data_IF_387387758562
#
_entry.id   IF_387387758562
#
_cell.length_a   1.000
_cell.length_b   1.000
_cell.length_c   1.000
_cell.angle_alpha   90.00
_cell.angle_beta   90.00
_cell.angle_gamma   90.00
#
_symmetry.space_group_name_H-M   'P 1'
#
loop_
_entity.id
_entity.type
_entity.pdbx_description
1 polymer ?
#
# COMPACT_ATOMS: atom_id res chain seq x y z
N UNK A 1 -7.62 29.75 -10.76
CA UNK A 1 -8.91 29.37 -10.86
C UNK A 1 -8.93 27.85 -9.79
N UNK A 2 -9.97 27.83 -8.82
CA UNK A 2 -9.87 26.23 -8.05
C UNK A 2 -10.59 25.20 -8.70
N UNK A 3 -9.34 23.62 -9.35
CA UNK A 3 -9.70 23.10 -10.32
C UNK A 3 -10.89 22.09 -9.21
N UNK A 4 -11.82 22.56 -9.92
CA UNK A 4 -13.30 21.70 -8.87
C UNK A 4 -12.68 20.09 -8.90
N UNK A 5 -12.20 19.71 -7.69
CA UNK A 5 -12.39 18.15 -6.99
C UNK A 5 -12.87 17.17 -8.25
N UNK A 6 -12.24 16.42 -8.83
CA UNK A 6 -13.02 15.44 -9.27
C UNK A 6 -13.66 14.62 -8.97
N UNK A 7 -13.57 14.31 -7.92
CA UNK A 7 -14.54 13.34 -6.87
C UNK A 7 -15.95 13.76 -5.68
N UNK A 8 -16.85 13.24 -5.60
CA UNK A 8 -17.89 13.01 -5.35
C UNK A 8 -18.24 12.26 -4.01
N UNK A 9 -17.75 12.52 -2.92
CA UNK A 9 -18.87 11.66 -1.62
C UNK A 9 -19.49 10.87 -2.05
N UNK A 10 -19.69 9.38 -2.22
CA UNK A 10 -21.12 8.62 -2.30
C UNK A 10 -21.59 8.52 -1.07
N UNK A 11 -20.59 8.32 0.22
CA UNK A 11 -21.35 7.53 1.23
C UNK A 11 -20.55 7.94 2.47
N UNK A 12 -20.79 7.96 3.96
CA UNK A 12 -20.04 7.45 4.30
C UNK A 12 -20.97 6.21 5.41
N UNK A 13 -20.21 5.61 5.55
CA UNK A 13 -20.60 4.42 6.81
C UNK A 13 -19.77 4.03 8.11
N UNK A 14 -20.37 4.23 9.00
CA UNK A 14 -20.20 3.94 10.73
C UNK A 14 -18.99 2.58 10.32
N UNK A 15 -17.65 2.77 10.61
CA UNK A 15 -17.49 1.44 11.15
C UNK A 15 -17.73 0.81 12.00
N UNK A 16 -17.99 -0.59 12.11
CA UNK A 16 -18.47 -0.72 13.32
C UNK A 16 -17.03 -1.35 13.92
N UNK A 17 -16.95 -0.90 15.32
CA UNK A 17 -15.76 -1.60 15.58
C UNK A 17 -15.97 -2.68 16.07
N UNK A 18 -14.53 -3.57 15.24
CA UNK A 18 -14.20 -4.69 15.93
C UNK A 18 -13.87 -4.80 17.55
N UNK A 19 -14.62 -5.32 18.24
CA UNK A 19 -14.56 -5.21 19.83
C UNK A 19 -13.38 -6.36 20.42
N UNK A 20 -12.04 -5.63 19.99
CA UNK A 20 -11.09 -6.05 20.79
C UNK A 20 -9.93 -5.03 21.44
N UNK A 21 -9.85 -4.98 22.43
CA UNK A 21 -9.16 -4.21 23.06
C UNK A 21 -7.68 -3.65 22.36
N UNK A 22 -7.95 -2.79 21.99
CA UNK A 22 -6.22 -1.80 22.09
C UNK A 22 -5.73 -2.43 20.38
N UNK A 23 -6.34 -3.21 19.63
CA UNK A 23 -5.70 -3.40 18.06
C UNK A 23 -5.54 -2.03 17.47
N UNK A 24 -4.37 -1.65 16.95
CA UNK A 24 -4.14 -0.51 16.19
C UNK A 24 -3.74 -1.54 14.96
N UNK A 25 -4.37 -1.25 13.98
CA UNK A 25 -3.90 -1.91 12.29
C UNK A 25 -3.59 -1.39 11.65
N UNK A 26 -2.95 -1.14 10.90
CA UNK A 26 -2.23 0.11 9.92
C UNK A 26 -2.86 -0.22 8.85
N UNK A 27 -2.16 -1.98 8.52
CA UNK A 27 -2.44 -2.15 6.44
C UNK A 27 -3.27 -3.55 6.82
N UNK A 28 -3.89 -3.37 5.42
CA UNK A 28 -5.00 -5.06 5.19
C UNK A 28 -4.66 -5.43 3.87
N UNK A 29 -3.99 -6.46 4.11
CA UNK A 29 -4.22 -7.82 2.38
C UNK A 29 -4.99 -8.10 2.46
N UNK A 30 -6.25 -8.09 1.54
CA UNK A 30 -7.31 -8.97 1.49
C UNK A 30 -7.18 -10.15 0.30
N UNK A 31 -6.85 -11.44 0.28
CA UNK A 31 -6.73 -12.32 -0.37
C UNK A 31 -7.94 -13.36 -0.78
N UNK A 32 -9.10 -12.92 -1.52
CA UNK A 32 -10.00 -13.66 -1.42
C UNK A 32 -9.71 -15.20 -2.13
N UNK A 33 -8.94 -15.62 -2.92
CA UNK A 33 -8.58 -16.73 -2.80
C UNK A 33 -8.39 -17.84 -2.15
N UNK A 34 -7.88 -16.96 -0.78
CA UNK A 34 -7.62 -17.63 0.37
C UNK A 34 -8.65 -18.10 1.34
N UNK A 35 -9.74 -16.93 1.05
CA UNK A 35 -10.82 -16.59 2.16
C UNK A 35 -10.46 -15.71 2.98
N UNK A 36 -9.16 -15.17 3.06
CA UNK A 36 -8.42 -14.48 4.19
C UNK A 36 -8.33 -13.05 3.73
N UNK A 37 -8.04 -12.24 5.23
CA UNK A 37 -7.22 -11.15 5.11
C UNK A 37 -6.45 -11.23 6.20
N UNK A 38 -5.39 -10.59 5.31
CA UNK A 38 -4.15 -10.64 6.55
C UNK A 38 -4.27 -8.92 7.23
N UNK A 39 -3.81 -8.86 8.56
CA UNK A 39 -3.94 -7.82 9.33
C UNK A 39 -2.49 -7.37 9.79
N UNK A 40 -1.94 -5.86 9.69
CA UNK A 40 -1.03 -5.85 10.33
C UNK A 40 -1.36 -4.69 11.98
N UNK A 41 -1.36 -6.16 12.41
CA UNK A 41 -1.61 -5.53 14.04
C UNK A 41 -0.73 -4.80 14.62
N UNK A 42 -0.05 -3.50 14.38
CA UNK A 42 1.38 -3.09 14.77
C UNK A 42 1.09 -2.74 16.32
N UNK A 43 0.23 -2.53 16.93
CA UNK A 43 0.29 -2.50 18.49
C UNK A 43 0.13 -4.17 19.36
N UNK A 44 -0.23 -4.79 18.43
CA UNK A 44 0.53 -6.48 19.13
C UNK A 44 1.85 -6.75 18.76
N UNK A 45 2.41 -6.21 17.98
CA UNK A 45 3.72 -7.04 17.41
C UNK A 45 3.79 -7.77 16.18
N UNK A 46 2.36 -8.46 15.88
CA UNK A 46 1.73 -9.27 14.71
C UNK A 46 1.18 -8.60 13.80
N UNK A 47 0.98 -10.04 13.21
CA UNK A 47 -0.17 -9.53 11.79
C UNK A 47 -1.39 -11.01 12.38
N UNK A 48 -2.43 -10.02 12.43
CA UNK A 48 -3.80 -11.27 12.33
C UNK A 48 -3.98 -11.74 11.11
N UNK A 49 -4.45 -12.92 11.02
CA UNK A 49 -5.42 -13.76 10.30
C UNK A 49 -6.92 -13.85 10.55
N UNK A 50 -7.45 -13.04 9.65
CA UNK A 50 -9.33 -13.22 9.88
C UNK A 50 -9.49 -13.99 8.74
N UNK A 51 -10.97 -14.53 8.77
CA UNK A 51 -11.59 -14.92 8.09
C UNK A 51 -13.06 -14.74 7.57
N UNK A 52 -12.99 -14.90 6.31
CA UNK A 52 -13.69 -13.35 5.39
C UNK A 52 -15.17 -13.62 5.27
N UNK A 53 -15.34 -14.92 5.63
CA UNK A 53 -16.97 -15.42 5.78
C UNK A 53 -17.50 -15.20 7.13
N UNK A 54 -16.99 -15.72 8.52
CA UNK A 54 -17.37 -15.66 9.36
C UNK A 54 -16.73 -14.01 10.34
N UNK A 55 -16.12 -13.25 9.61
CA UNK A 55 -14.83 -12.33 10.28
C UNK A 55 -14.24 -12.56 11.51
N UNK A 56 -14.19 -13.50 11.48
CA UNK A 56 -13.12 -14.37 13.13
C UNK A 56 -11.41 -14.52 12.85
N UNK A 57 -10.66 -13.72 14.09
CA UNK A 57 -9.72 -13.61 13.64
C UNK A 57 -9.14 -15.07 14.01
N UNK A 58 -8.75 -16.14 13.45
CA UNK A 58 -7.96 -17.14 12.91
C UNK A 58 -6.97 -17.99 13.36
N UNK A 59 -5.88 -17.01 13.14
CA UNK A 59 -4.33 -16.42 13.98
C UNK A 59 -4.10 -15.23 14.46
N UNK A 60 -3.02 -15.10 14.71
CA UNK A 60 -2.20 -14.06 14.90
C UNK A 60 -0.49 -14.48 14.90
N UNK A 61 0.05 -14.31 13.97
CA UNK A 61 1.44 -14.30 13.56
C UNK A 61 2.56 -13.27 13.65
N UNK A 62 3.43 -14.07 14.15
CA UNK A 62 4.88 -13.01 14.75
C UNK A 62 5.74 -13.51 15.75
N UNK A 63 6.68 -13.06 16.11
CA UNK A 63 6.85 -11.40 16.34
C UNK A 63 7.40 -10.86 14.97
N UNK A 64 6.74 -9.47 14.81
CA UNK A 64 6.90 -8.54 13.62
C UNK A 64 6.87 -7.32 14.57
N UNK A 65 8.29 -6.66 14.69
CA UNK A 65 8.10 -5.75 15.35
C UNK A 65 7.53 -4.30 14.98
N UNK A 66 7.38 -4.02 13.41
CA UNK A 66 6.21 -2.79 13.25
C UNK A 66 5.65 -3.60 11.57
N UNK A 67 4.77 -4.18 11.42
CA UNK A 67 3.88 -4.80 10.75
C UNK A 67 3.46 -3.66 10.03
N UNK A 68 3.92 -3.54 8.65
CA UNK A 68 3.01 -2.39 7.92
C UNK A 68 2.59 -2.96 6.56
N UNK A 69 2.98 -2.90 5.20
CA UNK A 69 2.66 -3.21 4.22
C UNK A 69 2.33 -4.72 3.79
N UNK A 70 1.48 -5.38 3.08
CA UNK A 70 1.22 -6.67 2.60
C UNK A 70 1.35 -7.22 1.91
N UNK A 71 1.72 -8.01 0.88
CA UNK A 71 1.53 -8.56 -0.35
C UNK A 71 1.85 -10.05 -0.21
N UNK A 72 0.79 -10.54 -1.07
CA UNK A 72 0.54 -12.17 -1.41
C UNK A 72 1.11 -12.48 -2.46
N UNK A 73 1.92 -13.72 -2.63
CA UNK A 73 2.73 -14.54 -3.79
C UNK A 73 1.96 -15.97 -4.21
N UNK A 74 1.36 -15.85 -4.92
CA UNK A 74 0.40 -17.29 -4.61
C UNK A 74 1.16 -18.41 -5.30
N UNK A 75 2.05 -18.47 -5.66
CA UNK A 75 2.98 -19.16 -6.34
C UNK A 75 3.63 -19.79 -5.63
N UNK A 76 4.45 -19.40 -4.45
CA UNK A 76 4.86 -19.77 -3.08
C UNK A 76 3.77 -20.09 -1.86
N UNK A 77 2.77 -19.43 -2.42
CA UNK A 77 1.54 -19.49 -0.79
C UNK A 77 2.09 -18.86 0.31
N UNK A 78 2.61 -17.86 0.15
CA UNK A 78 3.25 -16.86 0.99
C UNK A 78 2.52 -15.44 1.39
N UNK A 79 2.41 -15.10 2.36
CA UNK A 79 1.92 -13.62 2.61
C UNK A 79 3.54 -13.20 3.20
N UNK A 80 3.96 -12.07 2.67
CA UNK A 80 5.56 -10.72 2.51
C UNK A 80 4.63 -9.90 3.68
N UNK A 81 5.08 -9.75 4.87
CA UNK A 81 4.97 -8.48 5.53
C UNK A 81 6.26 -7.65 5.74
N UNK A 82 5.98 -6.04 5.75
CA UNK A 82 6.93 -5.38 5.59
C UNK A 82 7.10 -5.56 7.40
N UNK A 83 8.27 -5.29 7.90
CA UNK A 83 8.78 -4.53 9.11
C UNK A 83 9.37 -3.65 9.34
N UNK A 84 8.72 -2.10 9.67
CA UNK A 84 9.58 -1.39 9.54
C UNK A 84 10.71 -1.19 10.52
N UNK A 85 10.00 -1.28 11.73
CA UNK A 85 11.11 -0.91 12.81
C UNK A 85 12.07 -1.96 13.28
N UNK A 86 11.81 -3.29 12.08
CA UNK A 86 12.55 -4.62 12.64
C UNK A 86 13.86 -4.51 11.08
N UNK A 87 13.62 -3.90 10.35
CA UNK A 87 14.32 -3.76 9.06
C UNK A 87 14.56 -4.77 8.33
N UNK A 88 13.44 -5.30 7.91
CA UNK A 88 13.64 -6.69 7.87
C UNK A 88 11.86 -7.12 6.97
N UNK A 89 11.38 -7.87 6.13
CA UNK A 89 10.31 -8.47 5.40
C UNK A 89 10.41 -9.54 6.05
N UNK A 90 9.21 -9.93 6.39
CA UNK A 90 8.20 -11.16 7.57
C UNK A 90 7.74 -12.07 6.66
N UNK A 91 7.81 -13.16 6.34
CA UNK A 91 7.12 -14.01 5.64
C UNK A 91 6.60 -14.85 6.75
N UNK A 92 5.29 -15.69 5.84
CA UNK A 92 4.35 -15.98 6.81
C UNK A 92 3.75 -17.27 5.33
N UNK A 93 3.54 -18.49 5.71
CA UNK A 93 3.04 -19.55 5.33
C UNK A 93 1.72 -19.26 5.46
N UNK A 94 1.04 -19.34 4.26
CA UNK A 94 -0.78 -19.10 4.32
C UNK A 94 -1.02 -20.69 4.60
N UNK A 95 -0.69 -22.03 4.18
CA UNK A 95 -1.36 -23.06 4.75
C UNK A 95 -1.26 -23.31 6.07
N UNK A 96 -0.07 -22.98 6.70
CA UNK A 96 -0.20 -23.25 8.38
C UNK A 96 -0.19 -21.88 8.93
N UNK A 97 -0.23 -20.68 8.56
CA UNK A 97 -0.02 -18.87 9.38
C UNK A 97 0.67 -18.99 10.28
N UNK A 98 1.88 -18.93 9.86
CA UNK A 98 3.37 -19.43 10.71
C UNK A 98 4.20 -18.74 10.13
N UNK A 99 4.62 -17.24 10.80
CA UNK A 99 5.88 -17.11 10.38
C UNK A 99 7.36 -18.59 10.13
N UNK A 100 7.61 -17.95 8.72
CA UNK A 100 8.67 -19.20 8.34
C UNK A 100 9.96 -18.51 8.35
N UNK A 101 10.02 -16.98 7.65
CA UNK A 101 11.28 -16.24 7.61
C UNK A 101 11.06 -15.05 8.09
N UNK A 102 12.23 -14.63 8.18
CA UNK A 102 12.58 -12.96 8.52
C UNK A 102 13.70 -12.28 7.56
N UNK A 103 13.84 -11.81 6.32
CA UNK A 103 14.53 -11.55 5.17
C UNK A 103 15.00 -10.03 5.80
N UNK A 104 16.57 -10.24 6.30
CA UNK A 104 16.92 -8.50 6.95
C UNK A 104 16.98 -7.62 5.55
N UNK A 105 16.43 -6.79 5.45
CA UNK A 105 16.97 -5.14 4.63
C UNK A 105 17.76 -4.29 5.75
N UNK A 106 18.50 -3.47 4.80
CA UNK A 106 20.00 -2.52 5.58
C UNK A 106 19.13 -1.79 6.00
N UNK A 107 17.33 -1.41 5.92
CA UNK A 107 17.35 -0.59 6.44
C UNK A 107 15.72 -0.55 6.71
N UNK A 108 14.68 0.28 7.11
CA UNK A 108 13.60 0.32 7.21
C UNK A 108 12.56 -0.12 6.15
N UNK A 109 12.04 -1.32 6.24
CA UNK A 109 11.14 -1.41 5.10
C UNK A 109 9.70 -1.00 5.31
N UNK A 110 9.28 -0.09 4.33
CA UNK A 110 8.32 0.50 3.61
C UNK A 110 6.76 -0.51 3.08
N UNK A 111 6.28 -0.12 2.45
CA UNK A 111 5.26 -0.34 1.65
C UNK A 111 5.90 -1.99 0.97
N UNK A 112 4.96 -3.21 1.13
CA UNK A 112 5.73 -4.59 0.37
C UNK A 112 4.41 -4.82 -0.63
N UNK A 113 4.87 -5.03 -1.90
CA UNK A 113 4.21 -5.55 -3.09
C UNK A 113 4.17 -6.66 -3.83
N UNK A 114 3.40 -7.76 -4.69
CA UNK A 114 3.81 -8.25 -5.27
C UNK A 114 3.41 -7.89 -6.91
N UNK A 115 4.29 -8.09 -7.67
CA UNK A 115 4.43 -7.94 -9.01
C UNK A 115 4.31 -9.54 -9.62
N UNK A 116 2.92 -9.71 -10.45
CA UNK A 116 2.26 -10.61 -10.72
C UNK A 116 3.27 -10.75 -12.15
N UNK A 117 4.04 -9.52 -12.88
CA UNK A 117 5.00 -9.85 -13.98
C UNK A 117 5.93 -10.39 -13.95
N UNK A 118 7.00 -10.59 -12.97
CA UNK A 118 8.05 -10.58 -12.81
C UNK A 118 8.20 -11.77 -11.88
N UNK A 119 6.96 -12.17 -10.94
CA UNK A 119 7.00 -13.07 -9.92
C UNK A 119 7.76 -13.06 -8.30
N UNK A 120 8.17 -11.43 -8.89
CA UNK A 120 8.98 -11.08 -7.54
C UNK A 120 8.31 -10.01 -6.56
N UNK A 121 8.79 -10.36 -4.88
CA UNK A 121 7.88 -9.21 -3.78
C UNK A 121 8.95 -7.84 -4.32
N UNK A 122 8.44 -6.77 -4.29
CA UNK A 122 8.81 -5.55 -4.59
C UNK A 122 8.86 -5.27 -2.92
N UNK A 123 10.10 -4.60 -1.85
CA UNK A 123 9.76 -3.87 -0.85
C UNK A 123 10.67 -2.49 -1.27
N UNK A 124 10.05 -1.68 -0.53
CA UNK A 124 10.82 -0.02 -0.82
C UNK A 124 11.66 0.12 0.20
N UNK A 125 13.27 0.55 0.71
CA UNK A 125 13.79 0.35 1.71
C UNK A 125 14.14 2.02 1.87
N UNK A 126 13.75 2.28 3.08
CA UNK A 126 14.04 3.74 3.39
C UNK A 126 15.38 4.50 3.38
N UNK A 127 16.28 3.88 3.88
CA UNK A 127 17.76 4.63 4.12
C UNK A 127 18.41 4.41 2.73
N UNK A 128 18.05 3.58 2.24
CA UNK A 128 19.08 3.33 1.06
C UNK A 128 18.25 4.00 -0.10
N UNK A 129 17.34 4.56 -0.25
CA UNK A 129 16.43 5.02 -1.25
C UNK A 129 16.22 4.07 -2.60
N UNK A 130 16.34 3.05 -1.67
CA UNK A 130 15.62 1.80 -3.33
C UNK A 130 14.50 0.78 -3.02
N UNK A 131 14.41 0.04 -4.44
CA UNK A 131 13.56 -0.76 -4.37
C UNK A 131 14.27 -2.50 -3.91
N UNK A 132 14.17 -3.08 -3.21
CA UNK A 132 14.65 -4.38 -3.01
C UNK A 132 14.01 -5.64 -3.69
N UNK A 133 13.99 -6.20 -4.45
CA UNK A 133 13.44 -7.32 -4.92
C UNK A 133 13.66 -8.86 -4.25
N UNK A 134 12.93 -9.84 -3.90
CA UNK A 134 12.78 -10.77 -3.55
C UNK A 134 12.06 -12.10 -4.25
N UNK A 135 12.24 -13.13 -4.13
CA UNK A 135 12.21 -14.30 -4.66
C UNK A 135 11.17 -15.12 -3.44
N UNK A 136 9.72 -14.74 -3.70
CA UNK A 136 9.08 -15.78 -3.08
C UNK A 136 8.82 -17.11 -2.89
N UNK A 137 9.58 -17.58 -3.37
CA UNK A 137 9.63 -19.50 -3.63
C UNK A 137 11.20 -19.74 -2.22
N UNK A 138 12.03 -18.49 -2.40
CA UNK A 138 13.00 -18.77 -1.72
C UNK A 138 13.44 -17.83 -0.45
N UNK A 139 12.52 -16.81 -0.62
CA UNK A 139 12.60 -15.88 0.53
C UNK A 139 14.06 -15.35 0.51
N UNK A 140 14.76 -14.90 -0.58
CA UNK A 140 16.06 -14.56 -0.35
C UNK A 140 15.76 -13.39 -1.54
N UNK A 141 16.69 -12.23 -0.72
CA UNK A 141 17.01 -11.14 -1.78
C UNK A 141 17.31 -11.17 -3.67
N UNK A 142 16.95 -10.81 -4.38
CA UNK A 142 17.57 -11.20 -5.73
C UNK A 142 17.88 -9.74 -6.55
N UNK A 143 17.63 -8.47 -6.14
CA UNK A 143 17.78 -7.55 -6.86
C UNK A 143 17.57 -6.12 -5.71
N UNK A 144 18.89 -5.01 -6.01
CA UNK A 144 18.73 -4.07 -5.32
C UNK A 144 18.50 -2.70 -6.41
N UNK A 145 17.57 -1.74 -6.62
CA UNK A 145 17.10 -1.07 -7.10
C UNK A 145 17.59 0.38 -7.18
N UNK A 146 18.28 1.48 -6.83
CA UNK A 146 18.27 2.67 -6.36
C UNK A 146 16.82 3.64 -7.50
N UNK A 147 16.74 4.46 -6.69
CA UNK A 147 15.37 5.07 -7.02
C UNK A 147 16.23 6.91 -7.21
N UNK A 148 16.65 7.28 -8.09
CA UNK A 148 17.29 8.73 -7.66
C UNK A 148 15.90 9.76 -8.08
N UNK A 149 15.91 10.44 -7.10
CA UNK A 149 14.98 11.51 -6.61
C UNK A 149 13.68 11.32 -5.66
N UNK A 150 14.06 9.77 -4.93
CA UNK A 150 13.07 9.69 -4.02
C UNK A 150 13.68 9.67 -2.85
N UNK A 151 13.49 10.03 -2.10
CA UNK A 151 13.97 9.88 -0.43
C UNK A 151 12.99 9.28 0.25
N UNK A 152 13.48 8.39 1.31
CA UNK A 152 12.99 7.61 2.07
C UNK A 152 11.70 6.70 1.45
N UNK A 153 11.38 5.97 0.37
CA UNK A 153 10.22 5.30 -0.38
C UNK A 153 9.70 4.13 0.46
N UNK A 154 8.44 4.77 0.50
CA UNK A 154 7.73 4.09 1.60
C UNK A 154 6.54 3.30 0.84
N UNK A 155 5.64 4.42 0.20
CA UNK A 155 4.42 4.29 -0.32
C UNK A 155 4.63 3.19 -1.97
N UNK A 156 3.66 2.30 -2.69
CA UNK A 156 4.00 1.73 -3.47
C UNK A 156 2.62 1.14 -4.12
N UNK A 157 2.40 1.46 -5.34
CA UNK A 157 1.19 0.94 -6.52
C UNK A 157 1.67 0.78 -7.96
N UNK A 158 1.43 -0.42 -8.57
CA UNK A 158 1.71 -0.81 -9.64
C UNK A 158 0.65 -0.70 -11.11
N UNK A 159 0.96 -0.41 -12.04
CA UNK A 159 0.27 -1.22 -13.59
C UNK A 159 0.99 -2.07 -13.75
N UNK A 160 0.63 -3.11 -13.16
CA UNK A 160 1.04 -4.19 -14.26
C UNK A 160 1.18 -4.76 -15.52
N UNK A 161 0.02 -4.17 -16.08
CA UNK A 161 -0.05 -3.77 -17.42
C UNK A 161 0.77 -3.33 -17.95
N UNK A 162 0.99 -1.94 -17.55
CA UNK A 162 2.21 -0.50 -18.66
C UNK A 162 3.39 -1.01 -17.66
N UNK A 163 3.85 -2.18 -17.10
CA UNK A 163 4.82 -2.55 -16.07
C UNK A 163 5.18 -1.44 -15.77
N UNK A 164 4.23 -0.38 -14.74
CA UNK A 164 5.13 0.90 -13.74
C UNK A 164 5.16 0.08 -12.91
N UNK A 165 5.76 0.79 -11.91
CA UNK A 165 5.46 1.03 -10.52
C UNK A 165 5.66 2.53 -10.22
N UNK A 166 4.60 2.54 -9.33
CA UNK A 166 4.93 4.04 -8.49
C UNK A 166 5.18 4.02 -7.01
N UNK A 167 5.91 5.34 -7.12
CA UNK A 167 6.50 4.49 -5.55
C UNK A 167 7.08 6.25 -4.99
N UNK A 168 6.32 6.29 -3.71
CA UNK A 168 6.22 7.75 -2.79
C UNK A 168 7.48 7.96 -2.13
N UNK A 169 8.37 9.11 -1.96
CA UNK A 169 9.70 9.08 -1.41
C UNK A 169 9.02 10.33 -0.40
N UNK A 170 8.58 9.75 1.14
CA UNK A 170 7.75 10.55 2.05
C UNK A 170 8.80 11.94 2.60
N UNK A 171 10.17 11.50 2.87
CA UNK A 171 10.67 12.80 3.31
C UNK A 171 11.26 13.96 2.24
N UNK A 172 10.84 13.78 0.92
CA UNK A 172 11.23 14.36 -0.42
C UNK A 172 9.79 15.14 -1.00
N UNK A 173 8.48 14.39 -0.45
CA UNK A 173 7.18 14.97 -1.34
C UNK A 173 7.34 14.47 -2.53
N UNK A 174 7.91 13.73 -2.87
CA UNK A 174 7.62 13.29 -4.86
C UNK A 174 7.09 12.02 -4.95
N UNK A 175 6.90 11.53 -6.06
CA UNK A 175 6.54 10.03 -6.57
C UNK A 175 6.99 10.03 -7.81
N UNK A 176 7.35 8.37 -7.73
CA UNK A 176 8.34 8.44 -8.85
C UNK A 176 7.74 7.44 -9.78
N UNK A 177 7.66 7.37 -11.17
CA UNK A 177 7.29 6.30 -11.80
C UNK A 177 8.32 5.55 -12.28
N UNK A 178 8.85 4.42 -12.31
CA UNK A 178 9.48 3.09 -12.38
C UNK A 178 9.34 2.31 -13.53
N UNK A 179 9.55 2.16 -13.98
CA UNK A 179 9.83 1.08 -15.06
C UNK A 179 9.86 -0.05 -15.12
N UNK A 180 9.58 -1.15 -14.62
CA UNK A 180 9.20 -2.44 -14.21
C UNK A 180 10.10 -3.24 -15.07
N UNK A 181 10.70 -3.01 -16.26
CA UNK A 181 11.38 -3.83 -17.40
C UNK A 181 12.67 -3.71 -16.86
N UNK A 182 13.17 -2.47 -16.71
CA UNK A 182 14.64 -2.28 -16.49
C UNK A 182 15.13 -1.17 -15.76
N UNK A 183 14.17 -1.04 -14.64
CA UNK A 183 13.91 -0.77 -13.24
C UNK A 183 14.64 0.69 -12.83
N UNK A 184 14.14 1.47 -14.07
CA UNK A 184 14.29 2.72 -14.55
C UNK A 184 13.47 4.16 -13.62
N UNK A 185 14.00 4.82 -13.46
CA UNK A 185 13.07 6.23 -12.74
C UNK A 185 13.00 6.94 -14.37
N UNK A 186 11.41 7.27 -14.81
CA UNK A 186 10.90 7.94 -15.92
C UNK A 186 10.84 9.24 -15.59
N UNK A 187 10.19 9.54 -14.85
CA UNK A 187 9.91 10.85 -13.74
C UNK A 187 9.49 10.73 -12.83
N UNK A 188 9.53 12.13 -11.98
CA UNK A 188 9.29 12.40 -10.79
C UNK A 188 8.21 13.45 -10.64
N UNK A 189 7.01 13.56 -9.94
CA UNK A 189 6.25 14.69 -9.59
C UNK A 189 5.98 14.75 -8.34
N UNK A 190 5.73 16.44 -7.99
CA UNK A 190 5.20 16.56 -6.58
C UNK A 190 3.94 16.01 -6.01
N UNK A 191 3.98 15.67 -4.63
CA UNK A 191 3.21 15.34 -3.96
C UNK A 191 2.62 15.77 -2.61
N UNK A 192 1.45 15.73 -1.72
CA UNK A 192 1.43 16.37 -0.80
C UNK A 192 2.30 15.93 0.11
N UNK A 193 2.47 16.42 1.52
CA UNK A 193 3.74 16.26 2.25
C UNK A 193 3.36 15.38 3.32
N UNK A 194 4.95 14.52 2.96
CA UNK A 194 4.60 12.83 3.92
C UNK A 194 3.30 11.61 3.01
N UNK A 195 3.86 11.62 2.02
CA UNK A 195 2.88 10.61 1.29
C UNK A 195 3.00 9.11 1.57
N UNK A 196 2.26 8.47 1.76
CA UNK A 196 2.28 7.50 2.38
C UNK A 196 1.39 6.32 1.72
N UNK A 197 0.44 5.72 1.54
CA UNK A 197 -0.25 5.01 0.95
C UNK A 197 -0.88 5.31 -0.37
N UNK A 198 -0.59 4.51 -1.48
CA UNK A 198 -0.95 4.73 -2.87
C UNK A 198 -2.19 3.63 -3.14
N UNK A 199 -2.91 4.17 -4.05
CA UNK A 199 -3.83 3.44 -4.91
C UNK A 199 -3.99 3.87 -6.54
N UNK A 200 -3.97 2.23 -7.34
CA UNK A 200 -3.90 2.76 -8.55
C UNK A 200 -5.32 2.07 -8.94
N UNK A 201 -6.48 2.95 -9.80
CA UNK A 201 -7.16 2.33 -10.63
C UNK A 201 -6.67 1.74 -11.80
N UNK A 202 -7.05 0.50 -12.20
CA UNK A 202 -6.75 -0.08 -13.47
C UNK A 202 -7.39 0.05 -14.63
N UNK A 203 -8.44 0.32 -14.09
CA UNK A 203 -9.74 0.71 -15.33
C UNK A 203 -10.02 2.06 -15.46
N UNK A 204 -9.82 2.92 -14.81
CA UNK A 204 -9.41 4.69 -14.93
C UNK A 204 -8.33 5.22 -15.62
N UNK A 205 -6.96 3.50 -15.12
CA UNK A 205 -5.85 4.23 -15.06
C UNK A 205 -5.80 5.69 -14.02
N UNK A 206 -6.35 5.62 -13.15
CA UNK A 206 -6.12 6.90 -12.26
C UNK A 206 -5.31 6.26 -11.13
N UNK A 207 -4.31 7.13 -10.58
CA UNK A 207 -3.65 6.71 -9.10
C UNK A 207 -3.86 7.60 -7.93
N UNK A 208 -4.65 7.67 -6.96
CA UNK A 208 -4.50 8.11 -5.86
C UNK A 208 -3.28 7.98 -4.72
N UNK A 209 -2.47 9.26 -4.20
CA UNK A 209 -1.57 9.20 -3.12
C UNK A 209 -2.00 9.98 -2.18
N UNK A 210 -2.17 9.19 -1.40
CA UNK A 210 -2.46 9.83 0.04
C UNK A 210 -1.39 9.99 1.25
N UNK A 211 -1.52 11.46 1.81
CA UNK A 211 -0.06 12.05 2.61
C UNK A 211 -0.90 12.54 4.18
N UNK A 212 0.04 11.90 4.79
CA UNK A 212 0.36 12.40 6.55
C UNK A 212 -0.54 13.98 6.24
N UNK A 213 0.23 14.77 5.56
CA UNK A 213 -0.68 16.51 5.52
C UNK A 213 -1.72 16.27 4.76
N UNK A 214 -2.78 15.36 5.29
CA UNK A 214 -4.33 15.20 4.69
C UNK A 214 -4.37 15.38 2.98
N UNK A 215 -3.24 15.21 2.55
CA UNK A 215 -3.25 15.87 1.29
C UNK A 215 -3.95 14.31 0.00
N UNK A 216 -4.41 14.30 -0.73
CA UNK A 216 -4.83 13.19 -1.88
C UNK A 216 -4.02 14.04 -3.54
N UNK A 217 -3.79 13.32 -3.74
CA UNK A 217 -3.05 14.11 -4.98
C UNK A 217 -3.51 12.83 -6.11
N UNK A 218 -4.06 13.02 -6.96
CA UNK A 218 -4.67 12.57 -8.07
C UNK A 218 -4.13 12.36 -9.44
N UNK A 219 -3.38 11.77 -9.85
CA UNK A 219 -2.79 11.19 -11.40
C UNK A 219 -4.06 10.61 -12.39
N UNK A 220 -3.95 10.89 -13.29
CA UNK A 220 -4.03 10.04 -14.66
C UNK A 220 -2.97 9.35 -15.21
N UNK A 221 -2.66 8.27 -15.60
CA UNK A 221 -1.51 8.05 -16.22
C UNK A 221 -2.05 8.09 -18.00
N UNK A 222 -0.92 8.65 -18.57
CA UNK A 222 -0.77 9.11 -20.12
C UNK A 222 0.59 8.21 -20.41
N UNK A 223 0.31 6.82 -20.96
CA UNK A 223 1.41 6.16 -21.10
C UNK A 223 2.46 5.38 -20.18
N UNK A 224 3.60 6.03 -20.57
CA UNK A 224 4.52 6.23 -19.53
C UNK A 224 4.74 7.34 -18.30
N UNK A 225 4.07 8.25 -18.49
CA UNK A 225 4.08 9.54 -17.80
C UNK A 225 2.97 10.14 -17.06
N UNK A 226 3.02 10.74 -16.22
CA UNK A 226 1.81 10.73 -15.31
C UNK A 226 1.27 12.70 -15.77
N UNK A 227 -0.22 12.41 -15.60
CA UNK A 227 -1.13 13.96 -15.83
C UNK A 227 -1.98 14.31 -14.14
N UNK A 228 -1.40 15.38 -13.85
CA UNK A 228 -2.05 15.37 -12.56
C UNK A 228 -3.64 15.93 -12.40
N UNK A 229 -4.10 15.39 -12.10
CA UNK A 229 -5.48 15.24 -12.43
C UNK A 229 -6.50 16.55 -11.38
N UNK A 230 -5.51 16.58 -10.05
CA UNK A 230 -6.41 17.74 -8.74
C UNK A 230 -5.67 16.93 -7.47
N UNK A 231 -5.44 18.00 -6.27
CA UNK A 231 -5.70 17.51 -5.37
C UNK A 231 -6.98 17.98 -4.21
N UNK A 232 -7.30 17.28 -3.38
CA UNK A 232 -7.67 17.97 -2.17
C UNK A 232 -7.88 17.29 -0.79
N UNK A 233 -8.39 18.09 0.47
CA UNK A 233 -8.02 17.62 1.57
C UNK A 233 -9.36 16.29 2.00
N UNK A 234 -8.51 15.74 2.96
CA UNK A 234 -9.42 14.79 3.60
C UNK A 234 -8.86 14.77 5.32
N UNK A 235 -9.42 14.69 6.32
CA UNK A 235 -8.84 15.22 7.63
C UNK A 235 -8.47 13.57 7.65
N UNK A 236 -7.40 13.31 8.54
CA UNK A 236 -6.68 11.96 8.83
C UNK A 236 -6.60 10.91 7.70
N UNK A 237 -6.48 11.40 6.28
CA UNK A 237 -6.60 10.37 5.49
C UNK A 237 -5.17 10.31 4.58
N UNK A 238 -4.83 9.43 5.44
CA UNK A 238 -3.08 8.83 5.09
C UNK A 238 -3.43 7.50 4.33
N UNK A 239 -4.12 6.90 4.40
CA UNK A 239 -4.34 5.56 4.10
C UNK A 239 -5.61 5.48 2.78
N UNK A 240 -5.31 5.02 1.60
CA UNK A 240 -6.45 4.49 0.68
C UNK A 240 -6.57 3.50 -0.15
N UNK A 241 -7.74 3.25 -0.55
CA UNK A 241 -7.50 2.08 -1.55
C UNK A 241 -8.78 2.07 -2.38
N UNK A 242 -8.76 1.44 -3.54
CA UNK A 242 -9.52 1.62 -4.66
C UNK A 242 -9.96 0.11 -5.19
N UNK A 243 -11.15 -0.09 -5.82
CA UNK A 243 -12.19 -1.05 -6.59
C UNK A 243 -12.13 -0.79 -7.62
N UNK A 244 -11.01 -1.11 -8.24
CA UNK A 244 -11.57 -1.19 -10.10
C UNK A 244 -12.45 -1.42 -10.83
N UNK A 245 -13.36 -2.27 -10.26
CA UNK A 245 -14.77 -2.55 -10.64
C UNK A 245 -15.44 -1.81 -10.86
N UNK A 246 -15.41 -1.14 -9.56
CA UNK A 246 -16.87 -0.43 -8.93
C UNK A 246 -16.10 1.24 -9.43
N UNK A 247 -14.52 1.40 -9.59
CA UNK A 247 -13.98 2.48 -9.40
C UNK A 247 -14.26 3.66 -8.28
N UNK A 248 -14.75 2.82 -6.99
CA UNK A 248 -14.87 3.67 -5.70
C UNK A 248 -13.68 4.11 -5.24
N UNK A 249 -13.03 4.92 -4.03
CA UNK A 249 -12.32 5.00 -3.34
C UNK A 249 -12.77 4.96 -2.13
N UNK A 250 -11.87 4.41 -1.55
CA UNK A 250 -12.27 4.13 -0.02
C UNK A 250 -11.14 4.98 1.32
N UNK A 251 -11.67 5.62 1.48
CA UNK A 251 -10.36 6.35 2.76
C UNK A 251 -10.95 5.59 4.60
N UNK A 252 -10.57 5.05 4.90
CA UNK A 252 -10.63 4.67 6.57
C UNK A 252 -10.24 6.01 7.36
N UNK A 253 -10.76 6.68 8.20
CA UNK A 253 -10.79 8.01 8.74
C UNK A 253 -10.60 7.75 9.84
N UNK A 254 -9.58 7.92 10.63
CA UNK A 254 -9.41 7.33 11.87
C UNK A 254 -10.05 7.89 13.05
N UNK A 255 -10.68 9.23 12.92
CA UNK A 255 -11.33 9.77 13.88
C UNK A 255 -11.92 11.43 13.15
N UNK A 256 -13.43 11.14 12.77
CA UNK A 256 -14.31 12.48 12.14
C UNK A 256 -14.96 12.67 13.37
N UNK A 257 -15.25 13.64 13.85
CA UNK A 257 -16.02 14.26 14.90
C UNK A 257 -15.91 13.31 16.40
N UNK A 258 -15.12 12.50 16.50
CA UNK A 258 -14.97 11.30 17.81
C UNK A 258 -15.38 10.58 17.29
N UNK A 259 -15.40 9.87 16.01
CA UNK A 259 -15.51 8.40 15.25
C UNK A 259 -14.40 8.31 14.43
N UNK A 260 -14.76 6.60 14.63
CA UNK A 260 -13.82 6.22 13.23
C UNK A 260 -14.83 6.13 11.93
N UNK A 261 -14.68 6.59 10.64
CA UNK A 261 -15.63 6.91 9.32
C UNK A 261 -14.63 6.26 8.57
N UNK A 262 -15.75 5.49 7.59
CA UNK A 262 -15.38 5.19 6.12
C UNK A 262 -15.81 5.73 5.16
N UNK A 263 -14.75 7.07 4.95
CA UNK A 263 -15.24 7.49 3.22
C UNK A 263 -15.41 6.77 2.39
N UNK A 264 -16.55 6.89 1.51
CA UNK A 264 -16.60 6.04 -0.14
C UNK A 264 -16.57 7.39 -0.63
N UNK A 265 -15.69 7.15 -2.04
CA UNK A 265 -15.77 8.61 -3.51
C UNK A 265 -15.66 7.56 -4.29
N UNK A 266 -16.71 8.28 -5.47
CA UNK A 266 -16.51 8.15 -6.67
C UNK A 266 -15.37 9.26 -7.68
N UNK A 267 -14.87 8.91 -8.53
CA UNK A 267 -15.23 9.85 -9.43
C UNK A 267 -15.87 10.58 -10.37
N UNK A 268 -15.84 11.95 -10.23
CA UNK A 268 -16.51 12.88 -11.19
C UNK A 268 -16.53 11.92 -12.95
N UNK A 269 -17.81 12.52 -13.17
CA UNK A 269 -17.78 12.14 -14.47
C UNK A 269 -17.60 13.50 -14.97
N UNK A 270 -16.27 13.06 -15.98
CA UNK A 270 -15.52 14.69 -16.97
C UNK A 270 -17.22 15.00 -17.45
N UNK A 271 -17.30 16.24 -17.58
CA UNK A 271 -18.32 16.53 -18.65
C UNK A 271 -17.56 16.99 -19.92
#
# INVERSE_FOLDING_TARGET
MPISSSFSIRRNAKLWQISTASLTFTVFGRFPELGRVYASATGEHKVAVVDMETFKTIAKTGPVKYPDGIAYAPGAKRVFVSDEHGNADAVIDTTTNSLVATIPLDGGAGNTVYDPGSGHIFVAVHEKNELVTIDPSTAKIVGHYPIPGIESPHGMAFDVSARLAFVAGEENNKLAVVDLANMKVLATYPVGKDPDVLAFDTGLEQLCVSAESRNVTVFRENGKTLVTVGSFSIPHAHTVSVDSDTHLVYFPLQNIEGHPLLRIMEPSRMK
#
